data_IF_009716559998
#
_entry.id   IF_009716559998
#
_cell.length_a   1.000
_cell.length_b   1.000
_cell.length_c   1.000
_cell.angle_alpha   90.00
_cell.angle_beta   90.00
_cell.angle_gamma   90.00
#
_symmetry.space_group_name_H-M   'P 1'
#
loop_
_entity.id
_entity.type
_entity.pdbx_description
1 polymer ?
#
# COMPACT_ATOMS: atom_id res chain seq x y z
N UNK A 1 -3.94 4.04 -30.39
CA UNK A 1 -3.79 4.15 -29.28
C UNK A 1 -3.34 3.72 -27.79
N UNK A 2 -3.74 2.68 -27.94
CA UNK A 2 -3.63 1.35 -26.97
C UNK A 2 -2.36 0.57 -26.36
N UNK A 3 -1.62 0.26 -27.67
CA UNK A 3 -0.49 -0.68 -28.04
C UNK A 3 1.05 0.03 -27.04
N UNK A 4 0.72 1.30 -27.63
CA UNK A 4 2.28 1.79 -27.16
C UNK A 4 2.82 1.59 -25.50
N UNK A 5 1.61 1.39 -24.72
CA UNK A 5 1.44 1.27 -23.51
C UNK A 5 2.33 0.00 -22.77
N UNK A 6 2.02 -1.14 -23.68
CA UNK A 6 2.35 -2.31 -22.81
C UNK A 6 4.14 -2.78 -23.35
N UNK A 7 4.61 -2.31 -24.25
CA UNK A 7 6.18 -2.16 -24.77
C UNK A 7 6.74 -1.02 -23.80
N UNK A 8 6.28 -0.42 -23.18
CA UNK A 8 6.47 0.65 -21.87
C UNK A 8 7.05 0.00 -20.73
N UNK A 9 5.84 -0.91 -20.10
CA UNK A 9 5.63 -1.69 -18.82
C UNK A 9 7.31 -2.27 -18.55
N UNK A 10 7.77 -2.94 -19.34
CA UNK A 10 8.49 -3.75 -19.13
C UNK A 10 9.90 -3.73 -19.17
N UNK A 11 10.01 -2.55 -19.99
CA UNK A 11 11.64 -1.20 -19.13
C UNK A 11 11.52 -0.50 -18.42
N UNK A 12 9.87 -0.39 -17.91
CA UNK A 12 9.65 0.53 -16.42
C UNK A 12 10.32 -0.60 -15.33
N UNK A 13 10.42 -1.44 -15.15
CA UNK A 13 10.82 -2.71 -14.22
C UNK A 13 12.10 -2.38 -14.34
N UNK A 14 13.13 -2.60 -14.67
CA UNK A 14 14.28 -2.34 -14.73
C UNK A 14 14.68 -1.06 -13.91
N UNK A 15 14.08 0.30 -13.83
CA UNK A 15 14.10 0.73 -13.18
C UNK A 15 13.33 1.29 -12.13
N UNK A 16 12.62 1.16 -11.34
CA UNK A 16 12.03 0.26 -10.18
C UNK A 16 13.03 0.29 -8.74
N UNK A 17 14.45 -0.46 -9.32
CA UNK A 17 15.63 -0.96 -8.60
C UNK A 17 16.61 0.53 -8.10
N UNK A 18 16.56 1.06 -8.90
CA UNK A 18 17.18 2.62 -8.78
C UNK A 18 16.69 3.64 -8.34
N UNK A 19 15.74 3.99 -7.41
CA UNK A 19 15.33 4.91 -6.72
C UNK A 19 16.31 5.29 -5.91
N UNK A 20 17.22 6.17 -5.76
CA UNK A 20 18.51 6.41 -5.10
C UNK A 20 17.97 6.85 -3.60
N UNK A 21 17.82 6.43 -2.37
CA UNK A 21 17.64 7.01 -1.22
C UNK A 21 17.90 8.29 -1.13
N UNK A 22 16.99 9.76 -1.00
CA UNK A 22 17.16 10.55 -0.86
C UNK A 22 15.84 10.96 0.25
N UNK A 23 16.66 10.66 1.44
CA UNK A 23 15.43 10.66 2.41
C UNK A 23 15.25 11.69 3.30
N UNK A 24 14.57 12.88 2.21
CA UNK A 24 13.94 13.78 3.09
C UNK A 24 12.13 14.31 2.34
N UNK A 25 11.82 13.17 3.17
CA UNK A 25 10.05 12.88 2.70
C UNK A 25 9.49 14.59 3.55
N UNK A 26 9.69 15.68 3.01
CA UNK A 26 9.15 16.71 3.66
C UNK A 26 7.58 16.93 3.32
N UNK A 27 6.77 17.27 4.32
CA UNK A 27 4.90 17.63 4.00
C UNK A 27 4.82 18.04 2.26
N UNK A 28 6.07 19.24 2.17
CA UNK A 28 5.87 19.30 0.64
C UNK A 28 5.77 18.74 -0.74
N UNK A 29 6.45 17.36 -0.33
CA UNK A 29 6.46 16.05 -1.65
C UNK A 29 5.57 15.36 -1.52
N UNK A 30 4.26 15.35 -0.61
CA UNK A 30 3.62 14.20 -0.55
C UNK A 30 2.04 14.67 -1.76
N UNK A 31 1.83 15.48 -1.80
CA UNK A 31 1.06 16.38 -2.31
C UNK A 31 1.67 15.99 -4.04
N UNK A 32 2.49 16.52 -4.56
CA UNK A 32 3.51 16.19 -5.72
C UNK A 32 3.28 14.55 -6.22
N UNK A 33 2.94 13.51 -5.40
CA UNK A 33 2.20 12.49 -5.66
C UNK A 33 1.17 12.25 -5.61
N UNK A 34 0.52 12.82 -5.63
CA UNK A 34 -1.13 12.52 -6.00
C UNK A 34 -1.58 13.70 -6.17
N UNK A 35 -1.32 13.98 -7.82
CA UNK A 35 -1.75 15.24 -8.41
C UNK A 35 -3.27 14.90 -8.92
N UNK A 36 -3.57 13.85 -9.32
CA UNK A 36 -5.08 13.65 -9.44
C UNK A 36 -5.93 13.93 -8.78
N UNK A 37 -6.08 14.18 -7.83
CA UNK A 37 -6.95 14.69 -6.59
C UNK A 37 -7.07 16.05 -6.45
N UNK A 38 -8.46 15.86 -6.41
CA UNK A 38 -8.65 17.94 -5.74
C UNK A 38 -8.11 18.24 -4.77
N UNK A 39 -8.60 19.12 -4.34
CA UNK A 39 -7.97 20.01 -2.80
C UNK A 39 -8.17 19.74 -1.84
N UNK A 40 -9.36 19.00 -1.73
CA UNK A 40 -10.14 18.28 -0.54
C UNK A 40 -9.19 16.84 -0.37
N UNK A 41 -9.26 16.31 -1.31
CA UNK A 41 -8.53 14.82 -1.43
C UNK A 41 -6.89 14.91 -0.97
N UNK A 42 -6.30 15.65 -1.71
CA UNK A 42 -5.03 16.31 -1.23
C UNK A 42 -4.61 16.41 0.42
N UNK A 43 -5.96 17.49 0.65
CA UNK A 43 -5.75 18.01 2.12
C UNK A 43 -6.08 16.72 2.99
N UNK A 44 -6.93 15.56 2.44
CA UNK A 44 -7.36 14.59 3.25
C UNK A 44 -6.36 13.48 3.67
N UNK A 45 -5.64 13.67 2.58
CA UNK A 45 -4.43 12.79 2.53
C UNK A 45 -3.51 12.86 3.20
N UNK A 46 -3.30 14.66 3.35
CA UNK A 46 -1.81 15.22 3.68
C UNK A 46 -2.06 15.13 5.19
N UNK A 47 -3.35 15.17 5.66
CA UNK A 47 -3.56 14.89 7.36
C UNK A 47 -3.10 13.48 7.53
N UNK A 48 -3.40 12.19 7.34
CA UNK A 48 -3.52 10.64 7.03
C UNK A 48 -2.09 10.56 6.94
N UNK A 49 -1.33 11.06 6.04
CA UNK A 49 0.35 10.88 6.09
C UNK A 49 0.74 11.55 6.97
N UNK A 50 0.30 13.16 7.92
CA UNK A 50 0.89 13.19 9.03
C UNK A 50 1.01 13.22 10.12
N UNK A 51 -0.34 12.25 10.55
CA UNK A 51 -0.33 11.23 11.56
C UNK A 51 0.54 9.94 11.22
N UNK A 52 0.54 9.18 10.09
CA UNK A 52 1.77 8.38 9.62
C UNK A 52 2.72 8.70 10.20
N UNK A 53 3.64 9.61 9.57
CA UNK A 53 4.85 9.81 9.54
C UNK A 53 4.92 10.00 10.83
N UNK A 54 4.32 10.88 12.11
CA UNK A 54 4.47 11.04 13.32
C UNK A 54 4.52 9.28 14.31
N UNK A 55 3.48 8.76 14.05
CA UNK A 55 3.50 7.33 14.41
C UNK A 55 4.59 6.39 13.75
N UNK A 56 4.91 6.76 13.01
CA UNK A 56 5.98 5.60 12.45
C UNK A 56 7.36 6.21 12.31
N UNK A 57 7.49 7.19 12.85
CA UNK A 57 8.70 7.99 12.82
C UNK A 57 10.05 7.27 13.26
N UNK A 58 9.78 6.29 14.42
CA UNK A 58 11.44 5.54 15.14
C UNK A 58 10.48 3.45 14.25
N UNK A 59 10.06 3.85 13.15
CA UNK A 59 10.06 2.72 12.59
C UNK A 59 10.97 2.18 11.20
N UNK A 60 11.74 1.30 11.56
CA UNK A 60 11.83 0.86 10.57
C UNK A 60 11.79 -0.50 9.55
N UNK A 61 11.73 -0.49 8.38
CA UNK A 61 11.94 -1.96 7.77
C UNK A 61 13.31 -2.66 7.78
N UNK A 62 12.74 -4.11 7.39
CA UNK A 62 13.66 -5.32 7.60
C UNK A 62 15.15 -5.08 6.73
N UNK A 63 15.50 -3.81 6.10
CA UNK A 63 16.32 -3.59 4.99
C UNK A 63 17.08 -2.03 5.81
N UNK A 64 16.50 -1.55 6.79
CA UNK A 64 17.02 -0.20 7.58
C UNK A 64 16.32 0.89 7.24
N UNK A 65 15.45 1.05 6.16
CA UNK A 65 14.96 2.15 5.55
C UNK A 65 13.44 2.59 6.42
N UNK A 66 13.28 3.87 6.63
CA UNK A 66 12.06 4.04 7.45
C UNK A 66 10.59 3.57 6.84
N UNK A 67 10.35 2.92 7.60
CA UNK A 67 8.66 2.13 7.77
C UNK A 67 7.62 2.88 6.58
N UNK A 68 7.66 4.31 7.48
CA UNK A 68 6.63 5.14 6.35
C UNK A 68 6.75 4.85 4.46
N UNK A 69 8.16 4.08 4.36
CA UNK A 69 7.98 4.48 2.77
C UNK A 69 7.19 2.67 2.03
N UNK A 70 6.87 1.90 3.35
CA UNK A 70 5.59 0.85 2.97
C UNK A 70 3.93 1.26 2.63
N UNK A 71 3.34 1.93 3.71
CA UNK A 71 2.32 2.65 3.67
C UNK A 71 2.00 4.01 2.09
N UNK A 72 3.10 4.22 1.92
CA UNK A 72 4.01 4.96 0.50
C UNK A 72 3.46 4.77 -0.63
N UNK A 73 4.12 3.81 -0.26
CA UNK A 73 4.37 2.39 -1.82
C UNK A 73 2.50 2.24 -2.54
N UNK A 74 1.98 1.43 -0.76
CA UNK A 74 0.80 0.97 -1.27
C UNK A 74 -0.42 1.93 -1.24
N UNK A 75 0.04 3.57 -0.80
CA UNK A 75 -0.66 4.31 -1.67
C UNK A 75 -0.44 4.60 -2.92
N UNK A 76 0.78 4.90 -3.72
CA UNK A 76 0.99 5.01 -5.20
C UNK A 76 0.35 3.69 -5.45
N UNK A 77 0.24 2.48 -5.38
CA UNK A 77 -0.67 0.94 -5.92
C UNK A 77 -2.03 1.27 -5.70
N UNK A 78 -2.17 1.96 -5.02
CA UNK A 78 -4.07 2.27 -4.45
C UNK A 78 -4.46 3.45 -5.15
N UNK A 79 -3.60 4.54 -5.59
CA UNK A 79 -3.92 5.90 -6.22
C UNK A 79 -4.06 5.52 -8.10
N UNK A 80 -2.78 5.05 -8.22
CA UNK A 80 -1.85 5.32 -9.95
C UNK A 80 -2.10 4.13 -10.56
N UNK A 81 -1.79 2.86 -9.87
CA UNK A 81 -2.18 1.45 -10.95
C UNK A 81 -3.97 0.76 -10.73
N UNK A 82 -4.24 1.18 -9.88
CA UNK A 82 -6.08 0.93 -9.17
C UNK A 82 -6.72 2.11 -9.50
N UNK A 83 -6.40 3.18 -9.49
CA UNK A 83 -6.89 4.24 -9.17
C UNK A 83 -8.37 4.99 -8.34
N UNK A 84 -7.60 4.32 -7.04
CA UNK A 84 -8.99 4.42 -6.10
C UNK A 84 -8.62 5.79 -5.70
N UNK A 85 -10.25 6.20 -4.93
CA UNK A 85 -10.20 7.51 -4.68
C UNK A 85 -10.02 7.78 -3.38
N UNK A 86 -9.51 9.51 -2.84
CA UNK A 86 -9.01 9.75 -1.58
C UNK A 86 -8.79 9.14 -0.17
N UNK A 87 -10.08 9.09 -0.01
CA UNK A 87 -10.32 7.90 1.15
C UNK A 87 -9.52 7.00 1.21
N UNK A 88 -9.46 6.43 -0.05
CA UNK A 88 -9.14 4.92 0.39
C UNK A 88 -7.43 5.11 0.44
N UNK A 89 -6.69 6.11 0.01
CA UNK A 89 -5.71 6.41 0.07
C UNK A 89 -5.29 6.72 1.83
N UNK A 90 -5.93 7.78 1.96
CA UNK A 90 -5.78 8.17 3.50
C UNK A 90 -6.41 6.98 5.04
N UNK A 91 -7.11 5.82 4.09
CA UNK A 91 -7.16 4.94 4.97
C UNK A 91 -5.94 3.72 5.31
N UNK A 92 -4.91 4.00 3.88
CA UNK A 92 -3.84 2.89 3.80
C UNK A 92 -2.75 3.65 4.92
N UNK A 93 -2.53 4.94 5.12
CA UNK A 93 -1.76 5.63 5.96
C UNK A 93 -2.03 4.96 7.68
N UNK A 94 -3.39 5.96 7.88
CA UNK A 94 -4.08 5.38 9.25
C UNK A 94 -4.36 4.05 9.29
N UNK A 95 -4.28 3.04 8.24
CA UNK A 95 -4.52 1.70 9.22
C UNK A 95 -3.02 1.44 9.47
N UNK A 96 -1.78 1.51 8.34
CA UNK A 96 -0.93 1.33 9.04
C UNK A 96 -0.30 2.18 10.70
N UNK A 97 -0.18 3.44 10.93
CA UNK A 97 -0.07 3.75 11.95
C UNK A 97 -1.01 3.37 13.08
N UNK A 98 -2.44 2.96 12.82
CA UNK A 98 -2.67 2.42 14.48
C UNK A 98 -2.94 1.00 14.27
N UNK A 99 -2.58 0.28 13.35
CA UNK A 99 -1.67 -1.41 12.50
C UNK A 99 -0.72 -1.55 13.85
N UNK A 100 0.26 -0.27 13.91
CA UNK A 100 1.83 -0.31 14.86
C UNK A 100 1.46 0.53 16.06
N UNK A 101 0.67 0.95 16.51
CA UNK A 101 0.17 1.89 17.35
C UNK A 101 -1.39 1.74 17.58
N UNK A 102 -2.02 0.88 18.60
CA UNK A 102 -3.50 0.66 18.81
C UNK A 102 -3.66 1.54 19.69
N UNK A 103 -3.01 2.11 20.59
CA UNK A 103 -3.51 3.61 20.82
C UNK A 103 -3.63 5.03 20.56
N UNK A 104 -3.84 4.75 18.79
CA UNK A 104 -4.30 6.00 18.60
C UNK A 104 -5.51 5.79 18.07
N UNK A 105 -6.10 6.59 18.62
CA UNK A 105 -7.66 6.78 18.74
C UNK A 105 -8.02 8.26 17.14
N UNK A 106 -8.37 7.75 16.67
CA UNK A 106 -8.11 8.39 15.08
C UNK A 106 -9.86 9.43 15.34
N UNK A 107 -10.92 8.34 16.04
CA UNK A 107 -12.26 9.29 16.52
C UNK A 107 -11.90 10.11 17.44
N UNK A 108 -10.96 9.97 18.69
CA UNK A 108 -10.34 11.45 19.33
C UNK A 108 -9.63 12.87 18.72
N UNK A 109 -9.27 12.54 17.27
CA UNK A 109 -8.47 13.34 16.80
C UNK A 109 -9.69 14.16 16.25
N UNK A 110 -11.07 13.87 16.28
CA UNK A 110 -12.17 14.82 16.13
C UNK A 110 -12.48 15.63 16.62
N UNK A 111 -12.29 15.70 18.36
CA UNK A 111 -12.75 16.64 19.27
C UNK A 111 -11.94 17.59 19.55
N UNK A 112 -10.78 18.19 19.23
CA UNK A 112 -9.93 19.43 19.65
C UNK A 112 -10.95 20.68 19.30
N UNK A 113 -12.05 20.97 20.40
CA UNK A 113 -12.56 22.20 20.48
C UNK A 113 -11.51 23.77 20.04
N UNK A 114 -11.99 24.39 19.32
CA UNK A 114 -11.13 25.75 19.14
C UNK A 114 -11.42 27.12 19.93
N UNK A 115 -11.68 26.11 21.30
CA UNK A 115 -11.93 27.16 22.38
C UNK A 115 -11.53 26.25 23.37
N UNK A 116 -10.41 26.52 23.79
CA UNK A 116 -10.11 26.95 25.54
C UNK A 116 -8.97 27.79 25.25
N UNK A 117 -8.82 28.87 24.93
CA UNK A 117 -8.48 30.14 26.47
C UNK A 117 -8.70 29.72 27.57
N UNK A 118 -8.03 29.69 28.46
CA UNK A 118 -7.59 29.83 29.96
C UNK A 118 -8.68 28.58 30.77
N UNK A 119 -7.88 27.54 30.82
CA UNK A 119 -8.15 26.80 32.44
C UNK A 119 -6.80 25.88 32.66
N UNK A 120 -6.26 26.15 33.86
CA UNK A 120 -5.18 25.24 33.59
C UNK A 120 -5.10 24.32 34.45
N UNK A 121 -5.56 22.78 33.34
CA UNK A 121 -5.98 21.54 34.23
C UNK A 121 -4.56 20.48 33.51
N UNK A 122 -3.85 20.32 34.64
CA UNK A 122 -2.39 19.70 34.49
C UNK A 122 -3.14 17.94 33.91
N UNK A 123 -2.96 17.95 32.97
CA UNK A 123 -3.31 16.22 32.46
C UNK A 123 -1.92 16.36 31.61
N UNK A 124 -0.89 15.80 31.86
CA UNK A 124 0.29 15.47 31.32
C UNK A 124 -0.09 14.85 30.02
N UNK A 125 -0.15 15.21 28.38
CA UNK A 125 -0.06 14.70 27.67
C UNK A 125 1.14 13.44 27.17
N UNK A 126 0.83 12.26 26.76
CA UNK A 126 2.36 11.61 26.40
C UNK A 126 2.62 12.08 25.52
N UNK A 127 4.27 12.21 25.09
CA UNK A 127 4.98 12.45 24.37
C UNK A 127 4.36 12.51 22.69
N UNK A 128 4.08 11.52 22.72
CA UNK A 128 3.41 11.01 21.35
C UNK A 128 1.92 11.93 21.02
N UNK A 129 1.17 11.55 21.82
CA UNK A 129 -0.13 12.77 21.64
C UNK A 129 0.10 14.21 22.26
N UNK A 130 1.12 14.71 22.05
CA UNK A 130 1.94 16.11 21.68
C UNK A 130 2.67 16.46 20.55
N UNK A 131 3.28 15.15 19.88
CA UNK A 131 3.66 15.20 18.26
C UNK A 131 2.70 14.86 17.54
N UNK A 132 1.53 14.47 17.76
CA UNK A 132 0.78 14.44 17.29
C UNK A 132 -0.42 15.47 16.88
N UNK A 133 -0.04 16.42 17.69
CA UNK A 133 -1.04 17.81 18.25
C UNK A 133 -0.04 18.86 17.18
N UNK A 134 1.05 18.68 17.07
CA UNK A 134 2.31 19.41 16.34
C UNK A 134 2.27 19.18 14.97
N UNK A 135 2.16 17.85 14.73
CA UNK A 135 2.00 17.48 13.12
C UNK A 135 0.45 18.03 12.53
N UNK A 136 -0.45 18.51 13.41
CA UNK A 136 -1.67 18.96 13.48
C UNK A 136 -1.15 20.50 12.99
N UNK A 137 -0.79 21.32 11.28
CA UNK A 137 -0.78 22.08 11.31
C UNK A 137 -1.89 22.98 11.04
N UNK A 138 -2.35 24.06 11.41
CA UNK A 138 -3.23 25.12 11.88
C UNK A 138 -4.51 25.49 10.89
N UNK A 139 -4.49 24.68 9.92
CA UNK A 139 -5.56 24.22 8.75
C UNK A 139 -6.77 22.97 8.87
N UNK A 140 -7.00 22.59 9.69
CA UNK A 140 -7.68 20.71 9.26
C UNK A 140 -8.38 20.91 10.68
N UNK A 141 -9.49 21.53 10.62
CA UNK A 141 -10.88 21.57 11.17
C UNK A 141 -11.61 20.44 10.73
N UNK A 142 -11.79 19.01 11.58
CA UNK A 142 -12.66 18.18 11.40
C UNK A 142 -11.81 16.71 11.54
N UNK A 143 -12.91 15.81 11.58
CA UNK A 143 -12.36 14.38 11.85
C UNK A 143 -12.13 13.81 10.24
N UNK A 144 -11.67 12.84 9.71
CA UNK A 144 -11.82 11.66 9.19
C UNK A 144 -13.69 11.55 8.39
N UNK A 145 -13.62 11.30 7.52
CA UNK A 145 -15.38 10.93 6.96
C UNK A 145 -15.44 9.69 7.37
N UNK A 146 -16.28 9.52 7.82
CA UNK A 146 -17.00 7.96 8.38
C UNK A 146 -16.84 6.74 7.62
N UNK A 147 -16.62 6.66 6.05
CA UNK A 147 -16.13 5.73 5.39
C UNK A 147 -14.41 5.12 5.71
N UNK A 148 -13.47 6.30 5.57
CA UNK A 148 -12.58 6.42 5.92
C UNK A 148 -11.91 5.19 7.63
N UNK A 149 -12.87 5.68 8.46
CA UNK A 149 -13.14 4.86 9.59
C UNK A 149 -13.20 3.44 9.65
N UNK A 150 -14.03 3.46 8.77
CA UNK A 150 -14.86 1.84 8.50
C UNK A 150 -13.57 1.12 7.44
N UNK A 151 -12.99 1.46 6.82
CA UNK A 151 -12.10 1.22 6.04
C UNK A 151 -10.78 0.42 6.47
N UNK A 152 -10.53 1.33 7.62
CA UNK A 152 -9.32 1.42 8.49
C UNK A 152 -9.37 0.43 9.71
N UNK A 153 -10.79 -0.09 10.17
CA UNK A 153 -11.37 -0.99 11.15
C UNK A 153 -11.31 -2.43 10.18
N UNK A 154 -11.88 -2.12 8.76
CA UNK A 154 -11.85 -3.46 8.32
C UNK A 154 -10.50 -4.29 7.86
N UNK A 155 -9.68 -2.93 8.03
CA UNK A 155 -8.03 -3.73 7.27
C UNK A 155 -7.48 -3.82 8.71
N UNK A 156 -7.61 -3.38 9.96
CA UNK A 156 -7.45 -3.89 11.35
C UNK A 156 -7.48 -5.27 11.52
N UNK A 157 -9.28 -5.54 11.20
CA UNK A 157 -9.76 -6.81 11.59
C UNK A 157 -8.51 -7.74 10.85
N UNK A 158 -8.87 -7.58 9.35
CA UNK A 158 -8.14 -8.51 8.46
C UNK A 158 -6.99 -9.00 8.86
N UNK A 159 -5.93 -7.79 9.21
CA UNK A 159 -4.70 -8.28 10.02
C UNK A 159 -4.45 -8.56 10.72
N UNK A 160 -5.68 -9.05 11.91
CA UNK A 160 -5.96 -9.98 13.04
C UNK A 160 -5.98 -11.64 12.51
N UNK A 161 -6.18 -11.42 11.56
CA UNK A 161 -6.62 -13.18 11.03
C UNK A 161 -5.41 -13.48 10.68
N UNK A 162 -5.18 -14.62 11.27
CA UNK A 162 -3.80 -15.60 10.79
C UNK A 162 -4.25 -16.92 10.27
N UNK A 163 -3.74 -16.87 8.64
CA UNK A 163 -3.97 -18.29 7.96
C UNK A 163 -3.32 -19.23 8.79
N UNK A 164 -3.51 -20.64 9.11
CA UNK A 164 -3.32 -21.83 9.56
C UNK A 164 -2.27 -22.05 8.35
N UNK A 165 -1.26 -23.32 8.41
CA UNK A 165 -0.94 -23.81 6.97
C UNK A 165 -1.36 -24.66 5.80
N UNK A 166 -2.81 -24.84 6.40
CA UNK A 166 -3.56 -25.91 5.52
C UNK A 166 -4.20 -25.30 3.93
N UNK A 167 -4.34 -25.95 2.86
CA UNK A 167 -5.44 -25.75 1.87
C UNK A 167 -6.78 -25.13 1.98
N UNK A 168 -7.09 -25.82 2.62
CA UNK A 168 -8.58 -25.93 3.35
C UNK A 168 -8.91 -24.45 3.75
N UNK A 169 -8.13 -24.33 4.95
CA UNK A 169 -7.93 -22.85 5.31
C UNK A 169 -7.84 -21.68 4.76
N UNK A 170 -7.13 -21.72 3.27
CA UNK A 170 -6.79 -20.54 2.10
C UNK A 170 -8.22 -20.42 1.93
N UNK A 171 -8.89 -21.34 1.52
CA UNK A 171 -10.49 -21.28 0.86
C UNK A 171 -11.46 -20.22 2.45
N UNK A 172 -11.01 -21.15 3.64
CA UNK A 172 -11.80 -20.15 4.58
C UNK A 172 -11.71 -19.07 4.87
N UNK A 173 -10.35 -18.31 4.78
CA UNK A 173 -9.32 -17.24 4.86
C UNK A 173 -9.81 -16.37 3.38
N UNK A 174 -10.20 -17.02 2.58
CA UNK A 174 -10.56 -15.96 1.20
C UNK A 174 -12.27 -15.77 1.83
N UNK A 175 -12.75 -16.35 1.97
CA UNK A 175 -14.12 -16.61 2.41
C UNK A 175 -13.93 -15.31 3.18
N UNK A 176 -13.65 -15.04 4.62
CA UNK A 176 -13.52 -14.66 5.48
C UNK A 176 -13.12 -12.84 4.89
N UNK A 177 -11.68 -12.79 4.61
CA UNK A 177 -11.72 -11.49 4.08
C UNK A 177 -12.84 -10.66 3.62
N UNK A 178 -13.61 -11.73 2.06
CA UNK A 178 -14.56 -11.73 1.62
C UNK A 178 -15.80 -10.78 2.32
N UNK A 179 -16.02 -11.74 3.72
CA UNK A 179 -17.16 -11.99 4.43
C UNK A 179 -16.83 -10.45 5.76
N UNK A 180 -15.80 -10.29 6.30
CA UNK A 180 -15.07 -9.38 6.95
C UNK A 180 -15.21 -7.63 6.12
N UNK A 181 -14.82 -8.31 4.71
CA UNK A 181 -15.06 -6.75 4.67
C UNK A 181 -16.23 -6.09 3.99
N UNK A 182 -16.91 -5.62 4.85
CA UNK A 182 -18.51 -4.68 4.48
C UNK A 182 -18.34 -3.85 3.28
N UNK A 183 -16.73 -3.72 2.70
CA UNK A 183 -16.64 -2.73 2.16
C UNK A 183 -15.70 -3.40 1.24
N UNK A 184 -15.88 -4.00 -0.06
CA UNK A 184 -14.61 -4.05 -1.25
C UNK A 184 -13.14 -3.68 -1.60
N UNK A 185 -13.70 -2.21 -0.97
CA UNK A 185 -12.67 -1.32 -1.04
C UNK A 185 -11.74 -1.44 -0.43
N UNK A 186 -11.76 -2.21 1.42
CA UNK A 186 -10.66 -3.15 1.73
C UNK A 186 -10.26 -4.09 1.86
N UNK A 187 -10.52 -5.17 0.63
CA UNK A 187 -9.90 -5.63 0.21
C UNK A 187 -8.85 -5.81 -1.07
N UNK A 188 -9.39 -4.66 -1.63
CA UNK A 188 -8.99 -4.26 -2.69
C UNK A 188 -7.32 -3.31 -2.34
N UNK A 189 -7.68 -2.87 -1.28
CA UNK A 189 -5.99 -2.12 -0.42
C UNK A 189 -5.54 -3.21 0.00
N UNK A 190 -5.67 -4.31 0.77
CA UNK A 190 -5.52 -5.31 0.99
C UNK A 190 -4.39 -6.16 0.30
N UNK A 191 -4.71 -6.03 -1.11
CA UNK A 191 -4.58 -6.71 -2.61
C UNK A 191 -2.88 -5.49 -2.91
N UNK A 192 -3.44 -4.35 -2.77
CA UNK A 192 -2.50 -3.50 -2.93
C UNK A 192 -1.13 -3.45 -1.84
N UNK A 193 -1.47 -3.46 -0.45
CA UNK A 193 -0.23 -4.02 0.48
C UNK A 193 0.45 -5.43 0.32
N UNK A 194 0.13 -6.48 -0.60
CA UNK A 194 0.46 -7.33 -1.06
C UNK A 194 1.45 -7.36 -1.80
N UNK A 195 0.70 -6.66 -2.94
CA UNK A 195 2.02 -6.35 -4.25
C UNK A 195 3.00 -5.80 -3.61
N UNK A 196 2.89 -4.90 -2.50
CA UNK A 196 4.26 -4.02 -2.28
C UNK A 196 5.02 -4.55 -1.47
N UNK A 197 4.85 -5.91 -0.32
CA UNK A 197 5.24 -6.72 0.20
C UNK A 197 5.62 -7.54 -0.65
N UNK A 198 5.53 -8.45 -1.99
CA UNK A 198 5.60 -8.80 -3.04
C UNK A 198 6.40 -8.32 -3.71
N UNK A 199 6.84 -6.71 -4.29
CA UNK A 199 7.93 -5.98 -4.71
C UNK A 199 9.11 -5.83 -4.10
N UNK A 200 9.05 -6.25 -2.98
CA UNK A 200 10.21 -5.87 -1.51
C UNK A 200 10.37 -7.57 -1.29
N UNK A 201 10.26 -8.34 -1.46
CA UNK A 201 10.27 -9.82 -0.78
C UNK A 201 11.73 -10.17 -0.44
N UNK A 202 13.23 -9.31 -1.00
CA UNK A 202 14.00 -9.50 -0.57
C UNK A 202 14.48 -9.31 0.25
N UNK A 203 13.77 -8.64 1.39
CA UNK A 203 13.77 -7.91 2.61
C UNK A 203 13.44 -8.69 3.80
N UNK A 204 12.88 -9.68 3.11
CA UNK A 204 12.72 -10.61 4.51
C UNK A 204 13.43 -12.13 4.71
N UNK A 205 13.71 -12.40 5.64
CA UNK A 205 13.86 -13.79 6.05
C UNK A 205 13.29 -14.94 5.67
N UNK A 206 14.35 -15.96 4.96
CA UNK A 206 13.95 -16.99 3.37
C UNK A 206 12.69 -17.64 4.15
N UNK A 207 12.45 -17.96 5.54
CA UNK A 207 11.11 -18.21 6.01
C UNK A 207 9.96 -17.62 6.27
N UNK A 208 10.34 -16.65 6.12
CA UNK A 208 8.69 -15.36 6.09
C UNK A 208 8.64 -15.29 4.63
N UNK A 209 9.60 -15.44 3.52
CA UNK A 209 9.45 -14.70 2.38
C UNK A 209 8.69 -16.41 1.64
N UNK A 210 8.91 -17.43 1.82
CA UNK A 210 8.10 -18.80 1.97
C UNK A 210 6.89 -18.33 1.72
N UNK A 211 6.53 -18.69 3.09
CA UNK A 211 4.92 -17.92 3.77
C UNK A 211 4.38 -16.78 2.87
N UNK A 212 5.30 -15.50 2.46
CA UNK A 212 4.53 -14.94 2.30
C UNK A 212 4.01 -15.23 0.61
N UNK A 213 4.67 -15.86 0.04
CA UNK A 213 4.87 -16.09 -1.47
C UNK A 213 3.69 -17.00 -1.46
N UNK A 214 3.84 -18.33 -0.70
CA UNK A 214 2.53 -19.53 -0.62
C UNK A 214 0.76 -18.69 -0.10
N UNK A 215 1.36 -17.70 0.61
CA UNK A 215 0.26 -16.96 1.03
C UNK A 215 -0.67 -16.29 -0.09
N UNK A 216 0.27 -15.20 -1.35
CA UNK A 216 -0.19 -14.82 -2.28
C UNK A 216 -0.51 -15.55 -3.31
N UNK A 217 -0.10 -17.29 -3.69
CA UNK A 217 -0.41 -17.61 -4.46
C UNK A 217 -1.85 -18.17 -4.05
N UNK A 218 -1.83 -18.48 -3.04
CA UNK A 218 -3.13 -19.45 -2.53
C UNK A 218 -4.41 -18.47 -2.13
N UNK A 219 -4.46 -17.33 -2.13
CA UNK A 219 -4.95 -16.20 -1.60
C UNK A 219 -5.22 -15.14 -2.45
N UNK A 220 -4.06 -14.62 -2.97
CA UNK A 220 -4.07 -12.67 -2.93
C UNK A 220 -4.46 -13.15 -4.80
N UNK A 221 -3.53 -13.72 -5.59
CA UNK A 221 -4.15 -14.35 -6.81
C UNK A 221 -5.45 -14.38 -7.11
N UNK A 222 -6.46 -15.17 -6.60
CA UNK A 222 -7.45 -15.76 -6.58
C UNK A 222 -8.07 -14.14 -6.76
N UNK A 223 -7.61 -13.95 -5.51
CA UNK A 223 -8.49 -12.60 -5.01
C UNK A 223 -8.68 -11.62 -6.13
N UNK A 224 -7.52 -11.09 -6.37
CA UNK A 224 -6.99 -10.26 -6.84
C UNK A 224 -7.91 -10.42 -8.96
N UNK A 225 -7.47 -11.92 -9.04
CA UNK A 225 -8.55 -12.25 -10.39
C UNK A 225 -10.23 -11.87 -10.64
N UNK A 226 -10.67 -12.30 -8.99
CA UNK A 226 -12.51 -11.96 -8.75
C UNK A 226 -12.45 -10.90 -9.20
N UNK A 227 -11.92 -9.86 -8.78
CA UNK A 227 -11.90 -8.62 -8.64
C UNK A 227 -11.54 -7.68 -9.93
N UNK A 228 -11.11 -7.90 -10.45
CA UNK A 228 -10.68 -7.97 -12.21
C UNK A 228 -9.26 -7.43 -12.04
N UNK A 229 -8.65 -7.50 -11.11
CA UNK A 229 -7.15 -6.31 -11.03
C UNK A 229 -5.88 -7.26 -11.65
N UNK A 230 -6.52 -7.53 -13.43
CA UNK A 230 -5.74 -8.37 -13.71
C UNK A 230 -4.03 -7.99 -14.08
N UNK A 231 -3.83 -6.64 -14.22
CA UNK A 231 -2.01 -6.48 -14.05
C UNK A 231 -1.61 -6.60 -12.23
N UNK A 232 -2.16 -6.37 -11.77
CA UNK A 232 -2.30 -6.58 -10.11
C UNK A 232 -1.44 -8.42 -9.90
N UNK A 233 -2.83 -8.91 -10.72
CA UNK A 233 -2.57 -10.85 -10.76
C UNK A 233 -1.71 -11.02 -11.53
N UNK A 234 -0.82 -10.58 -13.12
CA UNK A 234 0.06 -10.77 -13.63
C UNK A 234 0.89 -10.50 -12.92
N UNK A 235 1.45 -9.41 -12.42
CA UNK A 235 3.11 -8.97 -11.60
C UNK A 235 2.95 -10.22 -10.13
N UNK A 236 1.71 -9.98 -9.33
CA UNK A 236 2.31 -11.46 -8.35
C UNK A 236 2.71 -12.77 -8.75
N UNK A 237 1.84 -13.03 -9.85
CA UNK A 237 2.49 -14.50 -10.47
C UNK A 237 3.46 -14.25 -11.19
N UNK A 238 4.00 -13.01 -11.98
CA UNK A 238 5.40 -12.96 -12.40
C UNK A 238 6.73 -12.43 -11.33
N UNK A 239 6.32 -12.68 -10.04
CA UNK A 239 6.75 -12.37 -8.65
C UNK A 239 6.84 -13.77 -8.29
N UNK A 240 5.91 -14.23 -8.05
CA UNK A 240 6.01 -15.54 -7.34
C UNK A 240 7.09 -16.41 -8.62
N UNK A 241 6.38 -16.38 -9.82
CA UNK A 241 7.51 -17.13 -10.53
C UNK A 241 9.54 -16.95 -10.58
N UNK A 242 9.48 -16.10 -10.13
CA UNK A 242 11.10 -15.28 -10.47
C UNK A 242 11.38 -16.37 -9.14
N UNK A 243 10.58 -16.40 -7.71
CA UNK A 243 11.33 -16.95 -6.33
C UNK A 243 11.00 -18.12 -6.47
N UNK A 244 9.83 -18.78 -7.03
CA UNK A 244 9.52 -20.35 -7.09
C UNK A 244 9.78 -21.42 -7.66
N UNK A 245 10.95 -20.70 -9.18
CA UNK A 245 11.53 -21.30 -10.40
C UNK A 245 12.33 -20.63 -10.92
N UNK A 246 13.38 -20.17 -10.32
CA UNK A 246 13.73 -19.04 -10.78
C UNK A 246 14.98 -19.53 -11.74
N UNK A 247 15.12 -20.40 -12.11
CA UNK A 247 16.14 -21.29 -13.11
C UNK A 247 15.46 -21.19 -14.15
N UNK A 248 13.87 -21.70 -14.34
CA UNK A 248 12.93 -21.54 -15.56
C UNK A 248 12.88 -20.13 -16.11
N UNK A 249 12.21 -19.22 -14.99
CA UNK A 249 12.16 -17.59 -14.96
C UNK A 249 13.41 -16.90 -15.96
N UNK A 250 15.09 -17.12 -15.46
CA UNK A 250 15.70 -16.82 -15.86
C UNK A 250 16.04 -17.46 -17.45
N UNK A 251 15.87 -18.46 -18.41
CA UNK A 251 15.48 -19.49 -19.18
C UNK A 251 14.61 -18.46 -20.37
N UNK A 252 13.77 -18.73 -19.43
CA UNK A 252 12.30 -17.70 -20.43
C UNK A 252 12.86 -16.46 -20.71
N UNK A 253 13.00 -15.60 -19.41
CA UNK A 253 13.13 -14.07 -19.83
C UNK A 253 14.38 -14.00 -20.84
N UNK A 254 15.34 -14.56 -20.71
CA UNK A 254 17.02 -14.51 -21.84
C UNK A 254 16.33 -14.92 -23.45
N UNK A 255 15.02 -15.75 -23.03
CA UNK A 255 14.51 -16.16 -24.75
C UNK A 255 13.81 -15.01 -24.86
N UNK A 256 13.27 -14.64 -24.23
CA UNK A 256 12.29 -13.35 -24.42
C UNK A 256 12.82 -11.88 -24.56
N UNK A 257 14.01 -11.88 -24.04
CA UNK A 257 15.25 -10.91 -24.44
C UNK A 257 15.58 -10.55 -25.81
N UNK A 258 16.18 -11.77 -26.25
CA UNK A 258 16.99 -12.50 -27.64
C UNK A 258 15.43 -12.06 -28.77
N UNK A 259 14.16 -12.47 -28.34
CA UNK A 259 13.58 -12.33 -29.65
C UNK A 259 12.99 -10.65 -29.29
N UNK A 260 13.40 -9.98 -28.71
CA UNK A 260 12.46 -8.61 -28.43
C UNK A 260 12.54 -7.83 -29.70
N UNK A 261 13.49 -7.82 -30.47
CA UNK A 261 13.68 -7.00 -31.41
C UNK A 261 13.19 -7.30 -32.88
N UNK A 262 12.98 -8.65 -33.09
CA UNK A 262 11.80 -9.36 -34.02
C UNK A 262 10.69 -8.80 -33.67
N UNK A 263 10.31 -9.54 -32.61
CA UNK A 263 9.12 -9.11 -31.69
C UNK A 263 7.93 -7.30 -32.01
N UNK A 264 8.88 -6.54 -31.61
CA UNK A 264 8.85 -5.28 -31.84
C UNK A 264 8.61 -4.85 -33.65
N UNK A 265 9.37 -5.64 -34.16
CA UNK A 265 9.89 -5.42 -35.66
C UNK A 265 7.99 -6.03 -36.11
N UNK A 266 7.60 -7.17 -36.00
CA UNK A 266 6.45 -8.00 -36.25
C UNK A 266 5.19 -7.08 -35.88
N UNK A 267 5.53 -6.51 -34.71
CA UNK A 267 4.09 -5.39 -34.18
C UNK A 267 4.23 -4.02 -34.67
N UNK A 268 5.12 -3.72 -35.26
CA UNK A 268 5.02 -2.65 -35.88
C UNK A 268 4.54 -2.61 -37.26
N UNK A 269 4.94 -3.55 -37.99
CA UNK A 269 4.70 -4.31 -39.65
C UNK A 269 3.06 -5.06 -39.70
N UNK A 270 2.36 -5.36 -38.24
CA UNK A 270 0.89 -5.06 -38.56
C UNK A 270 -0.08 -4.38 -37.71
N UNK A 271 0.78 -3.16 -37.26
CA UNK A 271 0.07 -1.85 -36.96
C UNK A 271 -0.03 -1.00 -38.41
N UNK A 272 0.80 -1.02 -39.19
CA UNK A 272 0.67 -0.19 -40.37
C UNK A 272 -0.49 -1.26 -41.02
#
# INVERSE_FOLDING_TARGET
>A
MRTAAYSNKICKFEKIGAFGCETDFTMDTIHQRFPQYDEAGQALIDKAYAIAAAALADETRGNGHPFIEHPINVALIAADEIGLPADCVAAVFLHEATRKHPEIDLRAVRSVPEHVEGTAGQGTLSPETQALRQAQGPKLKGGFPEDVYKMVEGLNKIATIKPKDTRLEAESYKKLIVQYSTDPRVTVLKIADRLEVMRHLEMFPKASREKKILETLMLYIPLAHQLGLYNIKSEMEDIYFRFAEPEQYRAITNKLKATERDRIRLTEEFIE
#
